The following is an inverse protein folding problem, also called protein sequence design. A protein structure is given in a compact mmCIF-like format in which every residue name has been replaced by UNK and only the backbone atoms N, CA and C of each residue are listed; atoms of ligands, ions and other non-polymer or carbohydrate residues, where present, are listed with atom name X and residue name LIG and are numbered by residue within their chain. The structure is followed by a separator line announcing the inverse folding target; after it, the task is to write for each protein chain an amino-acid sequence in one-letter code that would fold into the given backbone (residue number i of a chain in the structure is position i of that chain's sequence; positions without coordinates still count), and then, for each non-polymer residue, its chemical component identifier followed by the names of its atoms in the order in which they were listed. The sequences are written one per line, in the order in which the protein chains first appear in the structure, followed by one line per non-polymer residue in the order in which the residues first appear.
data_IF_201604058777
#
_entry.id   IF_201604058777
#
_cell.length_a   1.000
_cell.length_b   1.000
_cell.length_c   1.000
_cell.angle_alpha   90.00
_cell.angle_beta   90.00
_cell.angle_gamma   90.00
#
_symmetry.space_group_name_H-M   'P 1'
#
loop_
_entity.id
_entity.type
_entity.pdbx_description
1 polymer ?
#
# COMPACT_ATOMS: atom_id res chain seq x y z
N UNK A 1 12.23 8.80 -6.86
CA UNK A 1 11.51 8.03 -6.52
C UNK A 1 9.82 8.18 -5.90
N UNK A 2 9.28 7.54 -6.76
CA UNK A 2 8.03 8.01 -7.06
C UNK A 2 7.57 6.43 -6.17
N UNK A 3 6.17 6.97 -5.02
CA UNK A 3 5.83 6.18 -4.12
C UNK A 3 4.36 5.79 -4.37
N UNK A 4 3.54 5.07 -4.61
CA UNK A 4 2.28 4.93 -4.86
C UNK A 4 1.68 4.17 -2.84
N UNK A 5 0.47 4.49 -3.09
CA UNK A 5 0.16 3.86 -1.66
C UNK A 5 -1.52 3.19 -2.04
N UNK A 6 -1.47 1.74 -2.09
CA UNK A 6 -2.56 1.15 -2.68
C UNK A 6 -3.03 0.00 -1.37
N UNK A 7 -4.40 0.07 -1.62
CA UNK A 7 -4.82 -1.37 -0.61
C UNK A 7 -5.86 -2.22 -1.75
N UNK A 8 -6.25 -3.32 -1.53
CA UNK A 8 -7.67 -3.61 -1.94
C UNK A 8 -9.13 -3.29 -1.28
N UNK A 9 -9.23 -2.50 0.06
CA UNK A 9 -10.24 -1.77 0.32
C UNK A 9 -10.23 -0.47 0.74
N UNK A 10 -11.34 0.09 0.97
CA UNK A 10 -11.65 1.59 1.52
C UNK A 10 -11.62 1.66 2.58
N UNK A 11 -11.53 2.69 3.30
CA UNK A 11 -11.85 2.80 4.95
C UNK A 11 -10.25 2.74 5.47
N UNK A 12 -9.59 2.41 4.63
CA UNK A 12 -8.23 1.76 5.93
C UNK A 12 -7.09 2.82 6.09
N UNK A 13 -7.26 4.12 5.29
CA UNK A 13 -6.41 5.30 6.18
C UNK A 13 -5.63 5.88 5.06
N UNK A 14 -5.40 5.00 3.65
CA UNK A 14 -4.91 5.56 2.51
C UNK A 14 -4.55 6.99 2.32
N UNK A 15 -5.04 7.50 2.05
CA UNK A 15 -5.81 8.85 2.29
C UNK A 15 -5.14 9.95 3.35
N UNK A 16 -5.13 9.59 4.34
CA UNK A 16 -4.65 10.38 5.30
C UNK A 16 -2.91 9.82 5.66
N UNK A 17 -2.86 8.72 5.54
CA UNK A 17 -1.34 8.52 4.99
C UNK A 17 -0.59 9.30 3.99
N UNK A 18 -1.08 9.02 2.84
CA UNK A 18 -0.80 9.91 1.86
C UNK A 18 -0.43 11.08 1.97
N UNK A 19 -1.36 12.20 2.54
CA UNK A 19 -0.64 13.33 3.17
C UNK A 19 -0.60 13.97 4.29
N UNK A 20 -0.19 12.86 4.88
CA UNK A 20 0.90 12.94 6.11
C UNK A 20 2.29 12.56 5.60
N UNK A 21 2.54 11.55 4.93
CA UNK A 21 3.99 11.42 4.23
C UNK A 21 4.24 12.29 2.76
N UNK A 22 3.27 13.13 2.06
CA UNK A 22 3.88 14.28 1.25
C UNK A 22 4.17 15.24 1.82
N UNK A 23 3.26 15.47 2.73
CA UNK A 23 3.34 16.74 3.98
C UNK A 23 4.72 16.65 4.65
N UNK A 24 4.75 15.45 5.43
CA UNK A 24 6.00 15.49 6.42
C UNK A 24 7.46 15.55 5.33
N UNK A 25 7.20 15.06 4.11
CA UNK A 25 8.40 15.17 3.09
C UNK A 25 8.61 15.79 2.41
N UNK A 26 7.86 17.02 2.00
CA UNK A 26 7.66 17.75 1.47
C UNK A 26 7.52 17.31 -0.04
N UNK A 27 6.67 16.23 -0.56
CA UNK A 27 7.06 16.20 -1.77
C UNK A 27 5.29 16.35 -2.11
N UNK A 28 5.01 16.04 -3.63
CA UNK A 28 3.50 16.15 -4.43
C UNK A 28 3.14 15.56 -3.95
N UNK A 29 1.87 15.45 -3.46
CA UNK A 29 0.49 14.49 -3.48
C UNK A 29 -0.24 14.50 -4.86
N UNK A 30 -0.75 13.80 -5.30
CA UNK A 30 -1.17 13.65 -6.55
C UNK A 30 -2.46 12.17 -6.39
N UNK A 31 -3.81 12.36 -6.16
CA UNK A 31 -4.32 11.97 -5.85
C UNK A 31 -4.97 10.98 -7.37
N UNK A 32 -5.32 10.14 -7.22
CA UNK A 32 -5.54 8.71 -8.77
C UNK A 32 -7.22 8.57 -8.24
N UNK A 33 -7.51 8.58 -7.09
CA UNK A 33 -9.21 8.64 -6.77
C UNK A 33 -10.11 9.51 -7.85
N UNK A 34 -10.88 9.06 -8.29
CA UNK A 34 -12.26 9.69 -9.70
C UNK A 34 -12.60 10.70 -8.13
N UNK A 35 -13.24 10.03 -6.82
CA UNK A 35 -14.21 10.67 -5.92
C UNK A 35 -13.10 11.88 -5.38
N UNK A 36 -12.21 12.19 -5.32
CA UNK A 36 -11.61 13.60 -4.93
C UNK A 36 -10.84 13.93 -6.63
N UNK A 37 -11.59 13.93 -7.27
CA UNK A 37 -11.18 14.63 -8.90
C UNK A 37 -9.51 14.35 -9.13
N UNK A 38 -9.27 13.32 -8.86
CA UNK A 38 -7.84 12.55 -9.40
C UNK A 38 -8.38 11.51 -10.58
N UNK A 39 -7.22 11.37 -11.45
CA UNK A 39 -7.00 10.26 -12.43
C UNK A 39 -6.01 9.23 -12.41
N UNK A 40 -6.50 8.10 -12.57
CA UNK A 40 -5.20 7.00 -12.85
C UNK A 40 -4.51 7.59 -13.97
N UNK A 41 -4.81 8.04 -14.90
CA UNK A 41 -3.79 8.61 -16.26
C UNK A 41 -2.91 9.35 -15.57
N UNK A 42 -3.14 10.04 -14.13
CA UNK A 42 -1.97 10.94 -13.87
C UNK A 42 -0.97 10.43 -12.81
N UNK A 43 -1.00 8.82 -12.53
CA UNK A 43 0.41 8.01 -12.75
C UNK A 43 1.51 8.22 -13.29
N UNK A 44 1.68 8.18 -14.31
CA UNK A 44 2.25 7.96 -15.39
C UNK A 44 3.17 9.88 -15.98
N UNK A 45 2.52 10.74 -15.65
CA UNK A 45 3.21 12.14 -15.44
C UNK A 45 3.54 12.72 -13.97
N UNK A 46 2.81 12.10 -13.15
CA UNK A 46 3.39 12.33 -12.10
C UNK A 46 4.83 12.86 -12.05
N UNK A 47 5.15 13.82 -10.76
CA UNK A 47 6.66 13.71 -10.68
C UNK A 47 7.71 12.80 -10.42
N UNK A 48 8.66 12.93 -10.59
CA UNK A 48 9.21 11.45 -10.20
C UNK A 48 9.38 11.23 -8.50
N UNK A 49 9.34 12.41 -7.48
CA UNK A 49 9.64 12.18 -6.42
C UNK A 49 7.62 12.11 -5.25
N UNK A 50 6.69 12.14 -6.02
CA UNK A 50 5.42 12.32 -5.67
C UNK A 50 5.07 11.30 -5.42
N UNK A 51 4.32 11.69 -4.27
CA UNK A 51 3.55 10.07 -3.25
C UNK A 51 1.77 10.10 -4.28
N UNK A 52 1.78 9.29 -4.69
CA UNK A 52 0.64 8.88 -5.46
C UNK A 52 -0.65 8.24 -4.61
N UNK A 53 -1.33 9.15 -4.30
CA UNK A 53 -2.37 8.11 -3.49
C UNK A 53 -3.44 7.27 -4.21
N UNK A 54 -4.04 6.11 -4.21
CA UNK A 54 -4.41 5.02 -4.82
C UNK A 54 -6.03 4.92 -4.55
N UNK A 55 -7.11 4.79 -5.82
CA UNK A 55 -8.39 4.49 -5.30
C UNK A 55 -8.08 2.49 -5.17
N UNK A 56 -9.49 1.93 -4.32
CA UNK A 56 -8.97 0.72 -3.82
C UNK A 56 -9.59 0.06 -4.93
N UNK A 57 -9.19 0.06 -6.23
CA UNK A 57 -9.44 -0.84 -6.79
C UNK A 57 -8.98 -1.74 -7.44
N UNK A 58 -8.65 -2.91 -7.83
CA UNK A 58 -7.79 -3.53 -8.54
C UNK A 58 -6.55 -3.21 -9.79
N UNK A 59 -7.31 -2.66 -11.10
CA UNK A 59 -7.04 -1.75 -12.09
C UNK A 59 -5.95 -0.78 -11.85
N UNK A 60 -6.22 0.09 -10.63
CA UNK A 60 -5.65 1.10 -10.22
C UNK A 60 -4.74 0.68 -9.76
N UNK A 61 -4.18 -0.10 -8.91
CA UNK A 61 -3.16 -0.85 -8.50
C UNK A 61 -2.54 -1.80 -9.60
N UNK A 62 -2.90 -2.08 -10.68
CA UNK A 62 -2.47 -2.64 -11.70
C UNK A 62 -1.63 -1.52 -12.56
N UNK A 63 -2.38 -0.85 -12.93
CA UNK A 63 -1.81 0.74 -13.56
C UNK A 63 -1.25 1.64 -12.72
N UNK A 64 -0.95 1.66 -11.57
CA UNK A 64 -0.38 2.76 -10.30
C UNK A 64 1.09 2.32 -10.86
N UNK A 65 1.16 1.09 -10.38
CA UNK A 65 2.36 0.05 -10.81
C UNK A 65 3.61 0.18 -11.34
N UNK A 66 3.29 0.20 -12.44
CA UNK A 66 3.30 0.42 -14.33
C UNK A 66 4.37 1.63 -14.02
N UNK A 67 4.21 2.57 -13.24
CA UNK A 67 5.22 4.02 -13.27
C UNK A 67 5.53 4.51 -11.62
N UNK A 68 5.67 3.38 -10.99
CA UNK A 68 6.28 3.57 -9.46
C UNK A 68 7.35 2.53 -9.16
N UNK A 69 8.34 3.81 -8.16
CA UNK A 69 9.24 2.76 -7.44
C UNK A 69 8.88 1.89 -6.41
N UNK A 70 8.38 2.44 -5.56
CA UNK A 70 7.58 1.80 -4.40
C UNK A 70 6.66 1.64 -4.29
N UNK A 71 5.56 0.72 -3.65
CA UNK A 71 4.71 0.49 -3.37
C UNK A 71 4.39 0.38 -2.08
N UNK A 72 3.52 1.12 -1.06
CA UNK A 72 3.05 1.13 0.06
C UNK A 72 1.87 0.50 0.45
N UNK A 73 1.50 -1.00 0.27
CA UNK A 73 0.18 -1.90 0.65
C UNK A 73 -0.08 -1.36 2.00
N UNK A 74 -1.33 -0.44 1.74
CA UNK A 74 -2.68 -0.50 3.47
C UNK A 74 -3.34 -2.41 3.37
N UNK A 75 -2.52 -3.09 4.53
CA UNK A 75 -3.55 -4.28 5.47
C UNK A 75 -4.40 -3.47 6.03
N UNK A 76 -5.62 -4.01 5.84
CA UNK A 76 -7.20 -4.01 5.98
C UNK A 76 -7.13 -4.62 7.75
N UNK A 77 -7.78 -4.28 8.67
CA UNK A 77 -7.88 -5.09 9.38
C UNK A 77 -9.25 -5.89 9.54
N UNK A 78 -9.30 -7.21 9.52
CA UNK A 78 -9.94 -7.96 9.06
C UNK A 78 -10.48 -9.01 10.30
N UNK A 79 -11.61 -9.47 10.44
CA UNK A 79 -11.66 -10.80 11.57
C UNK A 79 -10.95 -11.98 11.05
N UNK A 80 -11.10 -12.90 12.24
CA UNK A 80 -10.27 -14.40 12.38
C UNK A 80 -11.06 -14.69 11.71
N UNK A 81 -12.21 -15.11 10.91
CA UNK A 81 -12.29 -16.40 10.38
C UNK A 81 -12.10 -16.40 9.23
N UNK A 82 -11.75 -15.36 8.65
CA UNK A 82 -10.93 -15.45 7.19
C UNK A 82 -9.78 -14.69 6.58
N UNK A 83 -9.23 -14.53 8.11
CA UNK A 83 -7.97 -13.46 7.99
C UNK A 83 -6.27 -14.15 7.04
N UNK A 84 -6.41 -15.43 6.80
CA UNK A 84 -5.58 -16.31 6.58
C UNK A 84 -5.55 -15.89 4.83
N UNK A 85 -7.07 -16.64 4.30
CA UNK A 85 -7.48 -16.68 3.17
C UNK A 85 -7.21 -15.21 2.52
N UNK A 86 -7.86 -13.88 3.51
CA UNK A 86 -7.13 -12.58 2.86
C UNK A 86 -5.23 -12.39 2.39
N UNK A 87 -5.28 -13.04 3.43
CA UNK A 87 -3.35 -12.73 3.47
C UNK A 87 -2.81 -13.48 1.79
N UNK A 88 -3.79 -14.72 1.78
CA UNK A 88 -3.13 -15.35 0.44
C UNK A 88 -3.73 -14.57 -0.70
N UNK A 89 -4.86 -14.19 -0.92
CA UNK A 89 -5.42 -12.99 -1.52
C UNK A 89 -4.47 -11.84 -1.77
N UNK A 90 -3.73 -11.34 -0.91
CA UNK A 90 -2.95 -10.17 -0.38
C UNK A 90 -1.46 -10.85 -1.38
N UNK A 91 -1.16 -11.76 -1.24
CA UNK A 91 0.15 -12.46 -1.25
C UNK A 91 0.17 -12.64 -3.00
N UNK A 92 -1.29 -13.12 -3.76
CA UNK A 92 -1.13 -13.30 -5.07
C UNK A 92 -1.13 -12.25 -5.67
N UNK A 93 -1.81 -11.16 -5.55
CA UNK A 93 -2.20 -9.87 -5.75
C UNK A 93 -0.71 -8.92 -5.94
N UNK A 94 0.11 -9.18 -4.91
CA UNK A 94 1.32 -8.42 -4.85
C UNK A 94 2.13 -9.03 -6.26
N UNK A 95 2.22 -10.75 -6.20
CA UNK A 95 3.23 -11.47 -7.52
C UNK A 95 2.31 -11.03 -9.08
N UNK A 96 1.00 -10.42 -8.62
CA UNK A 96 0.67 -10.11 -9.97
C UNK A 96 1.36 -8.34 -10.20
N UNK A 97 1.35 -7.65 -9.09
CA UNK A 97 1.80 -6.32 -9.21
C UNK A 97 3.53 -6.54 -9.33
N UNK A 98 3.96 -7.60 -8.92
CA UNK A 98 5.60 -7.44 -9.33
C UNK A 98 5.57 -8.06 -10.65
N UNK A 99 4.85 -8.91 -11.22
CA UNK A 99 4.74 -9.11 -12.85
C UNK A 99 4.69 -8.02 -13.62
N UNK A 100 3.92 -7.01 -13.00
CA UNK A 100 4.10 -5.89 -13.99
C UNK A 100 4.88 -5.08 -13.99
N UNK A 101 5.34 -5.23 -12.61
CA UNK A 101 7.15 -4.14 -12.52
C UNK A 101 8.17 -5.02 -11.72
N UNK A 102 8.98 -5.46 -12.56
CA UNK A 102 9.89 -6.42 -11.81
C UNK A 102 10.51 -6.00 -10.82
N UNK A 103 10.86 -4.52 -11.13
CA UNK A 103 11.67 -3.43 -10.36
C UNK A 103 10.86 -2.83 -8.94
N UNK A 104 9.56 -3.29 -9.25
CA UNK A 104 8.52 -2.98 -8.01
C UNK A 104 9.09 -3.28 -6.18
N UNK A 105 9.23 -2.35 -5.34
CA UNK A 105 9.15 -2.81 -4.13
C UNK A 105 8.39 -2.71 -3.34
N UNK A 106 7.54 -3.24 -2.29
CA UNK A 106 6.50 -3.10 -1.61
C UNK A 106 6.65 -2.89 -0.07
N UNK A 107 6.34 -2.03 0.77
CA UNK A 107 6.52 -1.83 1.44
C UNK A 107 4.85 -1.91 2.36
N UNK A 108 4.81 -3.35 3.67
CA UNK A 108 3.39 -3.43 3.94
C UNK A 108 3.14 -2.95 5.22
N UNK A 109 2.03 -2.05 5.07
CA UNK A 109 1.38 -0.90 6.58
C UNK A 109 0.69 -1.69 6.80
N UNK A 110 0.28 -1.97 8.56
CA UNK A 110 -0.91 -2.01 8.78
C UNK A 110 -1.57 -1.30 8.95
N UNK A 111 -3.24 -1.07 8.76
CA UNK A 111 -4.21 0.12 8.83
C UNK A 111 -3.72 0.49 10.02
N UNK A 112 -3.78 1.67 10.83
CA UNK A 112 -3.81 2.01 11.97
C UNK A 112 -4.86 1.66 13.33
N UNK A 113 -6.16 1.08 12.53
CA UNK A 113 -6.94 -0.07 13.80
C UNK A 113 -6.76 -1.13 13.25
N UNK A 114 -5.56 -1.57 13.47
CA UNK A 114 -5.01 -3.16 13.44
C UNK A 114 -5.03 -3.69 15.01
N UNK A 115 -6.35 -3.77 15.91
CA UNK A 115 -6.59 -4.27 16.86
C UNK A 115 -4.99 -3.88 17.76
N UNK A 116 -4.56 -2.54 18.11
CA UNK A 116 -3.11 -2.57 17.88
C UNK A 116 -2.24 -2.58 19.28
N UNK A 117 -3.43 -3.05 19.79
CA UNK A 117 -2.68 -3.58 20.99
C UNK A 117 -3.39 -5.06 21.73
N UNK A 118 -4.22 -5.43 21.36
CA UNK A 118 -4.71 -7.01 21.22
C UNK A 118 -3.49 -7.94 21.53
N UNK A 119 -4.04 -8.95 21.78
CA UNK A 119 -3.32 -10.56 21.89
C UNK A 119 -3.49 -11.08 20.60
N UNK A 120 -4.94 -10.40 19.83
CA UNK A 120 -5.36 -11.17 18.57
C UNK A 120 -5.17 -10.25 17.36
N UNK A 121 -4.05 -9.05 17.59
CA UNK A 121 -4.03 -8.15 16.63
C UNK A 121 -2.63 -8.74 16.75
N UNK A 122 -2.03 -8.95 17.58
CA UNK A 122 -0.08 -8.92 17.60
C UNK A 122 -0.26 -10.99 16.39
N UNK A 123 -0.87 -11.65 17.13
CA UNK A 123 -1.40 -13.18 15.93
C UNK A 123 -1.35 -12.79 14.59
N UNK A 124 -2.49 -11.97 14.14
CA UNK A 124 -2.62 -11.43 13.03
C UNK A 124 -1.46 -11.12 12.23
N UNK A 125 -0.93 -9.68 13.21
CA UNK A 125 0.01 -9.19 12.19
C UNK A 125 1.52 -10.51 12.05
N UNK A 126 1.42 -11.28 13.17
CA UNK A 126 2.60 -12.64 13.02
C UNK A 126 2.30 -13.72 11.64
N UNK A 127 0.98 -13.60 11.27
CA UNK A 127 0.44 -14.75 10.67
C UNK A 127 0.60 -13.54 9.03
N UNK A 128 0.29 -12.44 8.91
CA UNK A 128 0.63 -11.48 7.79
C UNK A 128 2.42 -11.80 7.79
N UNK A 129 2.77 -11.56 8.76
CA UNK A 129 4.64 -11.58 8.52
C UNK A 129 4.90 -12.81 8.04
N UNK A 130 4.31 -13.96 8.48
CA UNK A 130 4.70 -15.67 7.86
C UNK A 130 4.19 -16.14 6.61
N UNK A 131 3.07 -15.26 6.28
CA UNK A 131 2.26 -15.23 4.47
C UNK A 131 3.51 -14.61 3.58
N UNK A 132 3.37 -13.46 4.29
CA UNK A 132 3.63 -12.43 2.76
C UNK A 132 5.40 -12.13 2.86
N UNK A 133 5.97 -12.39 4.14
CA UNK A 133 7.45 -12.04 4.00
C UNK A 133 8.35 -13.30 3.18
N UNK A 134 7.36 -14.04 2.66
CA UNK A 134 7.83 -15.23 1.50
C UNK A 134 8.11 -14.78 0.24
N UNK A 135 7.81 -13.24 0.34
CA UNK A 135 8.25 -12.05 -1.37
C UNK A 135 8.98 -11.53 -0.55
N UNK A 136 10.33 -12.22 -1.12
CA UNK A 136 11.54 -11.35 -1.00
C UNK A 136 11.78 -9.59 -1.52
N UNK A 137 10.34 -9.26 -1.87
CA UNK A 137 10.73 -7.93 -2.51
C UNK A 137 9.60 -7.26 -1.79
N UNK A 138 9.06 -7.88 -0.83
CA UNK A 138 8.03 -7.30 0.18
C UNK A 138 8.55 -6.90 1.56
N UNK A 139 8.66 -5.82 2.24
CA UNK A 139 9.36 -5.79 3.98
C UNK A 139 8.16 -4.97 4.54
N UNK A 140 8.30 -5.04 5.56
CA UNK A 140 7.10 -4.83 6.29
C UNK A 140 7.76 -3.01 7.16
N UNK A 141 6.88 -1.85 7.20
CA UNK A 141 7.29 -0.30 7.59
C UNK A 141 6.87 -0.02 6.12
N UNK A 142 7.69 1.34 6.66
CA UNK A 142 7.66 2.71 5.32
C UNK A 142 8.74 2.19 4.52
N UNK A 143 8.78 2.82 3.50
CA UNK A 143 10.27 3.13 2.34
C UNK A 143 11.36 4.00 3.50
N UNK A 144 12.59 3.39 3.59
CA UNK A 144 13.88 4.46 4.45
C UNK A 144 14.07 5.90 4.20
N UNK A 145 13.53 6.39 3.19
CA UNK A 145 13.67 7.76 2.84
C UNK A 145 12.47 8.59 3.07
N UNK A 146 11.40 7.65 3.65
CA UNK A 146 10.23 8.69 3.95
C UNK A 146 9.88 8.73 5.36
N UNK A 147 9.25 9.94 5.95
CA UNK A 147 9.71 9.57 7.63
C UNK A 147 8.34 10.05 7.80
N UNK A 148 7.49 9.62 9.11
CA UNK A 148 5.88 9.60 9.22
C UNK A 148 6.27 10.57 10.61
N UNK A 149 6.94 11.26 10.95
CA UNK A 149 6.91 12.53 12.19
C UNK A 149 6.91 13.78 12.03
#
# INVERSE_FOLDING_TARGET
MKTAIYSLNGGVGKTTLANRLASVNQRPLVSLDTQDGGSIDLAKSAPDNAILDCAPKREHGMSVVESTDHLIFILKDVNIINVEHYFFIVRDELLVLKTINPNLSVFMQFAYNYQAQSVQGKRIQELAKKIISSLSFVEFGLPPYLKNE
#
